data_IF_428659515604
#
_entry.id   IF_428659515604
#
_cell.length_a   1.000
_cell.length_b   1.000
_cell.length_c   1.000
_cell.angle_alpha   90.00
_cell.angle_beta   90.00
_cell.angle_gamma   90.00
#
_symmetry.space_group_name_H-M   'P 1'
#
loop_
_entity.id
_entity.type
_entity.pdbx_description
1 polymer ?
#
# COMPACT_ATOMS: atom_id res chain seq x y z
N UNK A 1 74.30 33.86 7.11
CA UNK A 1 73.69 33.28 7.66
C UNK A 1 71.76 33.65 6.86
N UNK A 2 71.03 33.06 6.89
CA UNK A 2 70.02 33.06 6.26
C UNK A 2 68.62 33.47 6.68
N UNK A 3 68.11 33.95 6.58
CA UNK A 3 66.32 34.14 6.85
C UNK A 3 65.61 35.31 6.91
N UNK A 4 64.64 35.65 6.02
CA UNK A 4 63.42 35.22 5.12
C UNK A 4 62.67 36.00 4.66
N UNK A 5 62.12 36.45 3.19
CA UNK A 5 61.68 37.62 2.90
C UNK A 5 60.28 37.15 3.37
N UNK A 6 58.96 37.82 3.80
CA UNK A 6 57.73 37.44 4.04
C UNK A 6 56.98 38.61 3.06
N UNK A 7 56.67 37.36 2.35
CA UNK A 7 55.60 38.18 1.10
C UNK A 7 54.27 37.96 2.12
N UNK A 8 52.98 38.94 1.75
CA UNK A 8 51.64 38.30 2.35
C UNK A 8 51.04 37.62 1.72
N UNK A 9 50.58 36.28 1.70
CA UNK A 9 49.86 35.25 1.24
C UNK A 9 48.38 35.85 0.89
N UNK A 10 48.04 36.08 -0.06
CA UNK A 10 46.40 36.38 -0.56
C UNK A 10 45.74 35.02 -0.06
N UNK A 11 44.27 35.25 0.71
CA UNK A 11 43.87 33.47 0.89
C UNK A 11 43.28 33.05 -0.47
N UNK A 12 44.07 31.93 -0.79
CA UNK A 12 43.39 31.20 -1.86
C UNK A 12 41.94 30.60 -0.88
N UNK A 13 40.58 31.42 -1.82
CA UNK A 13 39.67 30.51 -1.29
C UNK A 13 39.33 29.24 -2.45
N UNK A 14 39.51 27.86 -1.31
CA UNK A 14 39.69 26.63 -1.65
C UNK A 14 38.34 26.31 -2.60
N UNK A 15 38.64 26.22 -3.73
CA UNK A 15 37.32 25.38 -4.61
C UNK A 15 36.59 24.47 -4.51
N UNK A 16 36.40 23.55 -3.00
CA UNK A 16 36.16 22.49 -2.86
C UNK A 16 35.36 22.09 -1.85
N UNK A 17 34.28 22.47 -1.93
CA UNK A 17 33.41 22.09 -1.40
C UNK A 17 31.90 22.42 -1.48
N UNK A 18 31.17 22.46 -2.73
CA UNK A 18 30.05 22.43 -3.36
C UNK A 18 29.31 21.73 -3.88
N UNK A 19 30.02 20.20 -3.87
CA UNK A 19 28.96 19.26 -4.57
C UNK A 19 27.94 19.06 -3.89
N UNK A 20 26.89 20.01 -4.53
CA UNK A 20 25.31 19.37 -4.33
C UNK A 20 25.13 18.42 -4.85
N UNK A 21 24.37 17.50 -4.31
CA UNK A 21 24.30 16.18 -4.87
C UNK A 21 23.21 16.46 -6.07
N UNK A 22 23.64 15.79 -6.65
CA UNK A 22 23.12 15.93 -8.42
C UNK A 22 22.42 14.30 -8.12
N UNK A 23 21.52 13.65 -7.13
CA UNK A 23 21.11 12.37 -7.00
C UNK A 23 19.94 12.64 -6.17
N UNK A 24 19.40 13.72 -5.96
CA UNK A 24 18.70 14.60 -4.67
C UNK A 24 17.09 14.05 -5.57
N UNK A 25 16.91 14.81 -6.15
CA UNK A 25 15.51 15.19 -7.08
C UNK A 25 14.85 14.28 -7.58
N UNK A 26 15.17 13.04 -8.07
CA UNK A 26 14.22 11.90 -8.41
C UNK A 26 14.13 10.96 -7.26
N UNK A 27 15.27 10.77 -6.12
CA UNK A 27 15.07 10.03 -5.14
C UNK A 27 13.95 10.55 -3.94
N UNK A 28 14.20 12.04 -3.98
CA UNK A 28 13.06 12.82 -3.29
C UNK A 28 11.45 12.85 -3.98
N UNK A 29 11.61 13.31 -5.49
CA UNK A 29 10.24 12.50 -5.89
C UNK A 29 9.58 11.05 -5.85
N UNK A 30 10.34 9.89 -5.76
CA UNK A 30 9.98 8.82 -5.38
C UNK A 30 9.50 8.29 -4.03
N UNK A 31 10.26 9.51 -2.71
CA UNK A 31 9.91 9.81 -1.33
C UNK A 31 8.51 10.52 -1.51
N UNK A 32 8.48 11.37 -1.86
CA UNK A 32 6.59 11.75 -1.80
C UNK A 32 5.25 10.88 -2.55
N UNK A 33 6.12 10.37 -3.64
CA UNK A 33 4.77 9.26 -4.28
C UNK A 33 5.00 8.25 -3.43
N UNK A 34 5.76 7.70 -2.45
CA UNK A 34 5.31 6.46 -1.23
C UNK A 34 4.72 7.45 -0.20
N UNK A 35 5.08 8.25 0.16
CA UNK A 35 4.32 8.75 0.97
C UNK A 35 2.93 8.98 0.88
N UNK A 36 2.55 9.32 0.14
CA UNK A 36 1.13 9.12 -0.62
C UNK A 36 0.76 7.58 -1.09
N UNK A 37 1.35 6.94 -1.37
CA UNK A 37 0.79 5.25 -1.27
C UNK A 37 0.45 4.91 0.30
N UNK A 38 1.22 5.34 0.94
CA UNK A 38 0.86 4.61 2.74
C UNK A 38 0.07 5.06 3.36
N UNK A 39 -0.79 6.30 2.68
CA UNK A 39 -2.06 7.23 2.82
C UNK A 39 -2.99 6.46 2.27
N UNK A 40 -2.96 6.25 1.22
CA UNK A 40 -3.79 4.91 0.24
C UNK A 40 -4.33 3.97 1.24
N UNK A 41 -2.59 3.25 1.80
CA UNK A 41 -2.62 1.89 2.07
C UNK A 41 -3.18 1.59 3.13
N UNK A 42 -3.31 3.05 4.36
CA UNK A 42 -3.68 2.99 5.78
C UNK A 42 -5.55 3.25 5.43
N UNK A 43 -5.90 3.77 4.24
CA UNK A 43 -7.18 3.82 4.32
C UNK A 43 -8.13 2.78 3.41
N UNK A 44 -6.84 1.80 2.57
CA UNK A 44 -7.31 0.18 2.14
C UNK A 44 -7.32 -0.47 3.47
N UNK A 45 -6.85 -0.15 4.35
CA UNK A 45 -6.74 -1.09 6.08
C UNK A 45 -8.15 -1.02 6.50
N UNK A 46 -8.72 0.25 6.89
CA UNK A 46 -9.58 0.36 7.02
C UNK A 46 -10.77 -0.20 6.46
N UNK A 47 -10.69 0.11 5.15
CA UNK A 47 -11.86 -0.38 4.31
C UNK A 47 -11.51 -1.92 4.02
N UNK A 48 -10.89 -2.49 4.24
CA UNK A 48 -11.03 -3.84 4.24
C UNK A 48 -11.19 -4.46 5.71
N UNK A 49 -11.21 -4.16 6.64
CA UNK A 49 -11.18 -4.15 8.48
C UNK A 49 -13.20 -4.42 7.82
N UNK A 50 -13.62 -3.18 7.86
CA UNK A 50 -15.06 -2.91 7.40
C UNK A 50 -15.50 -3.63 6.40
N UNK A 51 -15.20 -4.12 5.56
CA UNK A 51 -15.67 -4.85 4.54
C UNK A 51 -16.02 -6.19 5.54
N UNK A 52 -14.54 -6.87 6.08
CA UNK A 52 -14.36 -7.94 6.65
C UNK A 52 -14.81 -8.20 7.58
N UNK A 53 -15.96 -7.57 8.41
CA UNK A 53 -17.02 -7.06 9.40
C UNK A 53 -18.35 -7.34 8.67
N UNK A 54 -18.64 -6.37 7.26
CA UNK A 54 -19.96 -6.86 7.02
C UNK A 54 -19.71 -8.83 6.17
N UNK A 55 -19.26 -8.64 5.82
CA UNK A 55 -18.60 -10.46 5.42
C UNK A 55 -19.27 -10.64 6.87
N UNK A 56 -18.62 -11.24 7.81
CA UNK A 56 -18.67 -12.03 9.53
C UNK A 56 -20.33 -11.36 9.35
N UNK A 57 -20.81 -10.61 9.27
CA UNK A 57 -22.67 -10.68 9.41
C UNK A 57 -23.50 -11.32 8.42
N UNK A 58 -23.27 -11.30 6.93
CA UNK A 58 -23.63 -11.75 5.99
C UNK A 58 -23.10 -13.42 6.19
N UNK A 59 -21.95 -13.62 6.75
CA UNK A 59 -22.24 -15.46 6.91
C UNK A 59 -22.57 -15.67 8.19
N UNK A 60 -22.99 -15.04 8.95
CA UNK A 60 -23.64 -15.79 10.50
C UNK A 60 -25.23 -15.51 10.00
N UNK A 61 -26.02 -14.45 9.00
CA UNK A 61 -27.31 -14.76 8.58
C UNK A 61 -27.24 -16.28 7.37
N UNK A 62 -26.27 -16.64 6.60
CA UNK A 62 -26.35 -17.82 5.62
C UNK A 62 -26.80 -18.88 5.84
N UNK A 63 -27.58 -19.61 5.39
CA UNK A 63 -27.55 -20.75 5.97
C UNK A 63 -26.68 -22.11 5.92
N UNK A 64 -25.39 -21.76 4.26
CA UNK A 64 -24.64 -22.66 4.70
C UNK A 64 -23.38 -20.91 4.89
N UNK A 65 -22.33 -21.23 5.67
CA UNK A 65 -21.79 -20.45 5.82
C UNK A 65 -20.05 -20.87 4.77
N UNK A 66 -19.23 -19.83 5.47
CA UNK A 66 -17.95 -20.26 5.43
C UNK A 66 -17.85 -20.25 3.71
N UNK A 67 -16.75 -21.08 2.73
CA UNK A 67 -16.15 -21.41 1.78
C UNK A 67 -17.06 -21.95 0.80
N UNK A 68 -17.77 -22.98 1.77
CA UNK A 68 -19.24 -23.43 1.07
C UNK A 68 -20.36 -22.52 0.42
N UNK A 69 -20.76 -21.31 1.02
CA UNK A 69 -21.66 -20.34 0.85
C UNK A 69 -21.15 -18.90 -0.54
N UNK A 70 -20.12 -19.61 -1.05
CA UNK A 70 -19.46 -18.45 -2.09
C UNK A 70 -20.29 -18.44 -3.08
N UNK A 71 -20.38 -17.20 -3.77
CA UNK A 71 -21.34 -17.06 -5.06
C UNK A 71 -20.30 -16.26 -6.00
N UNK A 72 -20.46 -17.33 -6.96
CA UNK A 72 -19.47 -16.77 -7.86
C UNK A 72 -20.08 -15.77 -9.27
N UNK A 73 -21.14 -16.10 -9.23
CA UNK A 73 -21.86 -14.89 -9.73
C UNK A 73 -22.47 -13.18 -9.10
N UNK A 74 -22.26 -13.10 -7.91
CA UNK A 74 -22.20 -12.42 -7.13
C UNK A 74 -20.75 -11.38 -7.08
N UNK A 75 -19.65 -12.56 -6.73
CA UNK A 75 -18.75 -11.85 -7.24
C UNK A 75 -18.22 -11.12 -8.80
N UNK A 76 -18.28 -12.04 -9.44
CA UNK A 76 -18.54 -11.43 -11.12
C UNK A 76 -19.15 -10.69 -11.19
N UNK A 77 -19.83 -9.88 -11.11
CA UNK A 77 -20.89 -8.79 -10.66
C UNK A 77 -19.98 -7.62 -10.04
N UNK A 78 -19.85 -7.80 -9.31
CA UNK A 78 -18.84 -7.13 -8.17
C UNK A 78 -17.74 -6.56 -8.83
N UNK A 79 -16.99 -7.67 -9.63
CA UNK A 79 -15.50 -7.11 -9.94
C UNK A 79 -15.81 -5.96 -11.58
N UNK A 80 -16.66 -6.59 -12.26
CA UNK A 80 -17.29 -6.01 -13.04
C UNK A 80 -17.56 -4.42 -12.47
N UNK A 81 -18.36 -3.81 -12.03
CA UNK A 81 -18.80 -2.76 -11.15
C UNK A 81 -17.52 -1.94 -10.67
N UNK A 82 -16.76 -2.90 -10.64
CA UNK A 82 -15.29 -2.14 -9.80
C UNK A 82 -14.18 -1.74 -10.76
N UNK A 83 -14.42 -2.39 -11.72
CA UNK A 83 -13.72 -2.25 -13.63
C UNK A 83 -14.17 -0.92 -14.28
N UNK A 84 -15.39 -0.56 -13.75
CA UNK A 84 -16.01 0.40 -14.42
C UNK A 84 -15.47 1.69 -13.72
N UNK A 85 -14.76 1.54 -12.27
CA UNK A 85 -14.27 2.43 -11.84
C UNK A 85 -12.28 2.81 -11.26
N UNK A 86 -12.28 1.24 -11.71
CA UNK A 86 -11.03 1.20 -11.92
C UNK A 86 -10.36 0.61 -13.45
N UNK A 87 -10.43 1.44 -13.81
CA UNK A 87 -10.48 0.63 -15.74
C UNK A 87 -8.91 0.68 -16.25
N UNK A 88 -7.49 1.03 -14.94
CA UNK A 88 -6.39 0.91 -15.23
C UNK A 88 -6.22 -0.48 -14.79
N UNK A 89 -6.79 -1.43 -13.70
CA UNK A 89 -6.93 -2.52 -13.88
C UNK A 89 -7.37 -3.47 -13.89
N UNK A 90 -9.06 -3.42 -14.56
CA UNK A 90 -9.19 -4.06 -15.63
C UNK A 90 -10.08 -4.98 -14.65
N UNK A 91 -11.24 -5.40 -15.29
CA UNK A 91 -11.70 -6.76 -14.35
C UNK A 91 -11.16 -8.01 -14.13
N UNK A 92 -10.04 -8.47 -14.89
CA UNK A 92 -8.91 -9.74 -14.31
C UNK A 92 -8.04 -9.09 -13.89
N UNK A 93 -7.94 -7.89 -12.57
CA UNK A 93 -6.88 -7.81 -12.08
C UNK A 93 -7.36 -7.47 -10.65
N UNK A 94 -8.40 -6.85 -11.15
CA UNK A 94 -9.68 -7.20 -9.56
C UNK A 94 -10.21 -8.00 -9.16
N UNK A 95 -10.57 -9.28 -10.11
CA UNK A 95 -10.56 -10.43 -10.06
C UNK A 95 -10.06 -11.24 -8.38
N UNK A 96 -8.62 -11.11 -8.96
CA UNK A 96 -7.87 -12.01 -8.26
C UNK A 96 -7.44 -10.95 -7.07
N UNK A 97 -7.63 -9.60 -7.19
CA UNK A 97 -7.15 -8.93 -6.25
C UNK A 97 -8.54 -9.63 -5.18
N UNK A 98 -9.79 -9.44 -5.20
CA UNK A 98 -11.12 -9.58 -4.85
C UNK A 98 -11.49 -11.14 -4.28
N UNK A 99 -10.98 -12.17 -5.19
CA UNK A 99 -10.48 -13.43 -4.98
C UNK A 99 -9.70 -13.43 -3.27
N UNK A 100 -8.77 -12.47 -3.13
CA UNK A 100 -7.73 -12.58 -1.88
C UNK A 100 -8.41 -11.54 -0.61
N UNK A 101 -9.13 -10.89 -1.25
CA UNK A 101 -10.26 -9.86 -0.46
C UNK A 101 -11.03 -10.67 -0.06
N UNK A 102 -11.83 -11.90 -0.32
CA UNK A 102 -13.22 -12.06 0.00
C UNK A 102 -12.71 -13.65 0.75
N UNK A 103 -11.29 -14.32 0.16
CA UNK A 103 -10.62 -15.13 1.40
C UNK A 103 -10.62 -15.52 2.68
N UNK A 104 -9.37 -14.05 2.71
CA UNK A 104 -9.26 -13.61 4.01
C UNK A 104 -10.31 -13.14 4.83
N UNK A 105 -11.30 -12.43 4.68
CA UNK A 105 -11.87 -12.09 5.08
C UNK A 105 -13.59 -13.47 5.40
N UNK A 106 -13.40 -14.70 4.70
CA UNK A 106 -13.87 -15.94 5.16
C UNK A 106 -13.37 -16.73 6.25
N UNK A 107 -11.92 -16.33 6.51
CA UNK A 107 -11.03 -16.98 6.97
C UNK A 107 -11.01 -16.32 8.56
N UNK A 108 -11.56 -14.97 8.51
CA UNK A 108 -11.15 -13.83 9.68
C UNK A 108 -12.74 -13.92 10.66
N UNK A 109 -13.11 -14.54 9.72
CA UNK A 109 -14.85 -14.88 10.23
C UNK A 109 -15.00 -16.35 10.92
N UNK A 110 -14.61 -17.34 10.06
CA UNK A 110 -13.99 -18.62 10.87
C UNK A 110 -13.20 -18.74 12.04
N UNK A 111 -12.47 -17.84 12.21
CA UNK A 111 -11.44 -17.60 13.35
C UNK A 111 -12.28 -17.07 14.54
N UNK A 112 -13.09 -16.18 14.18
CA UNK A 112 -13.65 -15.44 15.19
C UNK A 112 -14.84 -16.18 15.85
N UNK A 113 -15.53 -17.20 15.04
CA UNK A 113 -16.41 -17.87 15.37
C UNK A 113 -15.87 -19.44 16.30
N UNK A 114 -14.47 -19.58 16.01
CA UNK A 114 -13.61 -20.65 16.44
C UNK A 114 -13.33 -20.51 17.66
N UNK A 115 -12.57 -18.60 17.99
CA UNK A 115 -12.55 -17.97 19.14
C UNK A 115 -13.71 -17.76 19.71
N UNK A 116 -15.18 -17.49 19.45
CA UNK A 116 -16.01 -17.54 20.57
C UNK A 116 -17.19 -18.88 21.00
N UNK A 117 -16.36 -19.97 20.06
CA UNK A 117 -16.86 -21.14 21.05
C UNK A 117 -16.21 -22.17 21.77
N UNK A 118 -14.87 -21.52 21.67
CA UNK A 118 -13.91 -21.66 23.02
C UNK A 118 -14.21 -21.40 24.16
#
# INVERSE_FOLDING_TARGET
MAETSQIPQTPAASPLDTAAPLGGAPAAEVGELRRRIDRIDAQLAELLERRALLAADVQRLKPVGGFAGRDPERERALVAAMAERAPRLGAARLARIMAGVIEAGLEAAEEERGAAAR
#
